data_IF_933140236190
#
_entry.id   IF_933140236190
#
_cell.length_a   1.000
_cell.length_b   1.000
_cell.length_c   1.000
_cell.angle_alpha   90.00
_cell.angle_beta   90.00
_cell.angle_gamma   90.00
#
_symmetry.space_group_name_H-M   'P 1'
#
loop_
_entity.id
_entity.type
_entity.pdbx_description
1 polymer ?
#
# COMPACT_ATOMS: atom_id res chain seq x y z
N UNK A 1 0.87 36.18 19.48
CA UNK A 1 0.29 35.35 19.87
C UNK A 1 -0.46 34.59 18.53
N UNK A 2 0.46 34.59 17.13
CA UNK A 2 -0.74 33.33 16.70
C UNK A 2 0.52 32.74 16.20
N UNK A 3 1.87 32.42 16.64
CA UNK A 3 2.77 31.52 16.53
C UNK A 3 2.97 29.77 17.00
N UNK A 4 1.79 30.22 17.81
CA UNK A 4 1.62 28.84 18.58
C UNK A 4 0.58 28.01 18.21
N UNK A 5 -0.42 29.04 17.25
CA UNK A 5 -1.50 28.06 16.50
C UNK A 5 -1.39 26.91 15.39
N UNK A 6 0.08 27.10 14.75
CA UNK A 6 0.63 26.01 14.28
C UNK A 6 1.32 25.58 14.47
N UNK A 7 1.84 24.71 14.94
CA UNK A 7 2.78 23.59 15.12
C UNK A 7 3.07 22.96 14.13
N UNK A 8 4.04 23.97 13.05
CA UNK A 8 4.51 23.69 11.77
C UNK A 8 5.19 21.95 11.81
N UNK A 9 5.48 21.42 13.08
CA UNK A 9 6.71 20.16 13.23
C UNK A 9 4.98 19.18 13.17
N UNK A 10 4.48 19.54 13.09
CA UNK A 10 2.93 18.60 13.16
C UNK A 10 2.81 18.54 11.60
N UNK A 11 2.48 19.75 11.44
CA UNK A 11 1.99 19.68 9.49
C UNK A 11 3.23 19.34 8.84
N UNK A 12 4.18 19.13 9.01
CA UNK A 12 5.45 18.81 8.36
C UNK A 12 5.06 16.96 8.29
N UNK A 13 4.62 16.61 10.00
CA UNK A 13 4.74 14.90 9.99
C UNK A 13 3.58 14.51 9.21
N UNK A 14 2.63 15.08 9.39
CA UNK A 14 1.31 14.97 8.63
C UNK A 14 1.54 15.01 7.15
N UNK A 15 2.44 16.07 6.39
CA UNK A 15 2.21 16.13 4.91
C UNK A 15 3.56 14.66 4.69
N UNK A 16 4.25 14.41 5.76
CA UNK A 16 5.45 13.23 5.34
C UNK A 16 4.46 11.40 5.23
N UNK A 17 3.68 11.62 6.44
CA UNK A 17 3.14 10.76 6.42
C UNK A 17 2.00 10.23 5.66
N UNK A 18 1.47 11.05 5.07
CA UNK A 18 0.56 11.31 4.30
C UNK A 18 1.02 10.63 2.72
N UNK A 19 1.93 11.66 2.44
CA UNK A 19 3.44 11.22 1.45
C UNK A 19 3.94 9.98 0.95
N UNK A 20 4.37 9.18 2.54
CA UNK A 20 4.57 8.03 2.28
C UNK A 20 3.63 6.64 2.32
N UNK A 21 2.40 7.14 2.80
CA UNK A 21 1.33 5.80 2.74
C UNK A 21 1.04 6.47 1.37
N UNK A 22 0.79 7.28 0.53
CA UNK A 22 0.56 6.98 -1.04
C UNK A 22 1.21 6.46 -1.92
N UNK A 23 2.93 6.96 -1.47
CA UNK A 23 3.65 5.99 -2.19
C UNK A 23 3.72 4.28 -1.91
N UNK A 24 3.87 4.30 -0.80
CA UNK A 24 3.64 2.80 -0.28
C UNK A 24 1.95 2.46 -1.49
N UNK A 25 1.20 2.67 -0.93
CA UNK A 25 -0.05 2.36 -1.70
C UNK A 25 0.08 1.77 -3.30
N UNK A 26 0.56 2.82 -4.07
CA UNK A 26 1.03 3.15 -5.50
C UNK A 26 2.11 2.10 -5.56
N UNK A 27 3.32 1.69 -5.01
CA UNK A 27 3.97 0.45 -5.12
C UNK A 27 3.44 -0.65 -4.91
N UNK A 28 2.62 -0.86 -3.97
CA UNK A 28 1.72 -2.32 -3.75
C UNK A 28 0.74 -2.59 -4.32
N UNK A 29 0.41 -1.51 -4.88
CA UNK A 29 -0.73 -1.75 -6.50
C UNK A 29 -0.13 -2.15 -7.73
N UNK A 30 0.89 -1.19 -8.27
CA UNK A 30 2.09 -1.58 -9.27
C UNK A 30 2.74 -3.02 -9.37
N UNK A 31 3.29 -3.39 -7.97
CA UNK A 31 3.15 -5.29 -7.95
C UNK A 31 2.22 -5.99 -8.03
N UNK A 32 1.51 -5.57 -7.39
CA UNK A 32 -0.22 -6.31 -7.50
C UNK A 32 -0.43 -6.49 -8.82
N UNK A 33 -0.71 -5.57 -9.84
CA UNK A 33 -0.94 -5.52 -11.37
C UNK A 33 0.35 -6.38 -11.85
N UNK A 34 1.41 -6.07 -12.29
CA UNK A 34 2.50 -7.03 -11.88
C UNK A 34 2.53 -8.05 -12.08
N UNK A 35 2.18 -8.72 -10.98
CA UNK A 35 2.04 -9.94 -10.38
C UNK A 35 0.90 -10.57 -11.44
N UNK A 36 0.08 -9.60 -11.23
CA UNK A 36 -0.97 -10.65 -11.97
C UNK A 36 -1.07 -10.76 -13.18
N UNK A 37 -0.69 -9.62 -14.09
CA UNK A 37 0.38 -9.75 -15.26
C UNK A 37 0.97 -10.99 -15.38
N UNK A 38 1.89 -11.09 -14.67
CA UNK A 38 2.60 -12.26 -14.77
C UNK A 38 2.79 -13.71 -15.17
N UNK A 39 1.63 -13.42 -13.88
CA UNK A 39 0.86 -14.92 -13.07
C UNK A 39 0.20 -15.71 -14.53
N UNK A 40 -0.35 -14.83 -15.47
CA UNK A 40 -1.19 -14.94 -16.59
C UNK A 40 -0.43 -15.00 -17.76
N UNK A 41 0.54 -14.30 -17.86
CA UNK A 41 1.54 -15.05 -18.44
C UNK A 41 2.66 -16.43 -18.36
N UNK A 42 2.44 -16.47 -17.31
CA UNK A 42 3.28 -17.65 -17.55
C UNK A 42 2.60 -19.06 -17.17
N UNK A 43 1.39 -18.52 -16.68
CA UNK A 43 0.14 -19.93 -16.81
C UNK A 43 0.00 -20.14 -18.07
N UNK A 44 0.18 -19.14 -19.30
CA UNK A 44 0.48 -19.50 -20.92
C UNK A 44 1.39 -20.30 -21.05
N UNK A 45 2.85 -20.02 -20.74
CA UNK A 45 3.63 -20.84 -20.93
C UNK A 45 3.92 -22.37 -20.25
N UNK A 46 3.11 -22.76 -19.41
CA UNK A 46 3.01 -23.75 -19.05
C UNK A 46 3.85 -24.01 -18.07
N UNK A 47 4.45 -22.81 -17.08
CA UNK A 47 5.29 -22.92 -15.99
C UNK A 47 3.81 -22.45 -14.88
N UNK A 48 3.81 -23.58 -14.28
CA UNK A 48 2.86 -23.66 -13.16
C UNK A 48 3.15 -22.90 -11.95
N UNK A 49 4.45 -23.63 -11.68
CA UNK A 49 5.31 -22.84 -9.93
C UNK A 49 5.96 -21.55 -10.10
N UNK A 50 5.87 -20.80 -11.60
CA UNK A 50 6.08 -19.13 -11.80
C UNK A 50 5.41 -18.60 -11.65
N UNK A 51 4.09 -19.36 -12.07
CA UNK A 51 2.80 -18.66 -11.96
C UNK A 51 1.99 -18.60 -10.52
N UNK A 52 2.71 -19.49 -9.62
CA UNK A 52 1.82 -19.43 -8.39
C UNK A 52 2.68 -18.84 -7.49
N UNK A 53 4.27 -17.87 -7.77
CA UNK A 53 4.42 -17.41 -6.73
C UNK A 53 4.10 -15.83 -7.32
N UNK A 54 3.94 -15.52 -8.63
CA UNK A 54 3.50 -14.13 -8.47
C UNK A 54 1.77 -14.15 -8.23
N UNK A 55 0.85 -14.91 -8.63
CA UNK A 55 -0.18 -14.50 -7.48
C UNK A 55 -0.03 -14.86 -6.24
N UNK A 56 1.03 -15.32 -5.44
CA UNK A 56 1.04 -15.01 -4.36
C UNK A 56 1.83 -13.77 -3.75
N UNK A 57 2.80 -13.18 -4.90
CA UNK A 57 2.90 -11.73 -4.54
C UNK A 57 1.61 -10.93 -4.90
N UNK A 58 0.89 -11.01 -5.77
CA UNK A 58 -0.29 -10.01 -6.16
C UNK A 58 -1.16 -10.15 -4.75
N UNK A 59 -1.32 -11.45 -4.41
CA UNK A 59 -2.03 -11.40 -3.18
C UNK A 59 -1.73 -11.00 -2.21
N UNK A 60 -0.42 -10.45 -1.88
CA UNK A 60 0.46 -10.34 -0.67
C UNK A 60 0.43 -8.92 -0.69
N UNK A 61 0.79 -8.49 -1.64
CA UNK A 61 0.50 -7.05 -2.24
C UNK A 61 -1.00 -6.35 -1.64
N UNK A 62 -2.16 -7.27 -2.21
CA UNK A 62 -3.54 -6.54 -1.99
C UNK A 62 -3.44 -6.62 -1.01
N UNK A 63 -2.84 -7.83 0.27
CA UNK A 63 -3.26 -7.40 1.91
C UNK A 63 -2.23 -6.79 2.78
N UNK A 64 -1.08 -6.00 1.73
CA UNK A 64 -0.68 -5.09 2.62
C UNK A 64 -1.67 -3.94 2.12
N UNK A 65 -2.18 -3.61 1.15
CA UNK A 65 -3.35 -2.11 1.04
C UNK A 65 -3.87 -2.47 1.24
N UNK A 66 -4.63 -3.57 2.11
CA UNK A 66 -6.20 -3.60 2.63
C UNK A 66 -5.73 -3.75 4.08
N UNK A 67 -4.44 -4.17 4.87
CA UNK A 67 -4.08 -4.00 6.27
C UNK A 67 -3.73 -2.16 5.93
N UNK A 68 -3.22 -1.88 5.70
CA UNK A 68 -2.88 -0.33 5.40
C UNK A 68 -3.64 0.89 5.70
N UNK A 69 -5.09 0.23 5.03
CA UNK A 69 -6.56 1.14 4.93
C UNK A 69 -7.39 0.57 5.99
N UNK A 70 -7.33 -0.23 6.71
CA UNK A 70 -7.61 -0.91 7.50
C UNK A 70 -7.21 -0.32 9.36
N UNK A 71 -5.80 -0.37 8.86
CA UNK A 71 -5.00 0.75 10.00
C UNK A 71 -5.24 1.90 10.29
N UNK A 72 -4.83 2.48 8.96
CA UNK A 72 -5.84 3.71 8.98
C UNK A 72 -7.23 4.13 9.87
N UNK A 73 -7.99 3.46 9.30
CA UNK A 73 -9.25 3.33 9.24
C UNK A 73 -9.79 3.46 11.00
N UNK A 74 -9.00 2.37 11.30
CA UNK A 74 -9.11 1.97 13.12
C UNK A 74 -8.30 3.29 13.62
N UNK A 75 -7.15 3.32 13.68
CA UNK A 75 -6.63 4.68 14.24
C UNK A 75 -7.04 6.01 14.23
N UNK A 76 -7.64 6.31 13.06
CA UNK A 76 -9.04 7.36 12.61
C UNK A 76 -10.24 6.98 13.97
N UNK A 77 -11.00 5.95 13.54
CA UNK A 77 -12.16 5.57 14.53
C UNK A 77 -11.79 5.36 16.35
N UNK A 78 -10.65 5.33 16.73
CA UNK A 78 -9.96 5.22 17.90
C UNK A 78 -9.60 6.22 18.51
N UNK A 79 -9.39 7.14 17.57
CA UNK A 79 -9.10 8.90 18.49
C UNK A 79 -10.47 9.69 18.00
N UNK A 80 -11.77 8.76 18.48
CA UNK A 80 -12.33 9.52 18.28
C UNK A 80 -13.38 9.21 20.35
#
# INVERSE_FOLDING_TARGET
MLANVVDTHDLLQVVWSAAAAGVGLIVAASLGIMGAARATAERRDGRAFAAGLYAALAVAAALVCTAGVVLGVSVMLSKG
#
